data_IF_511742863584
#
_entry.id   IF_511742863584
#
_cell.length_a   1.000
_cell.length_b   1.000
_cell.length_c   1.000
_cell.angle_alpha   90.00
_cell.angle_beta   90.00
_cell.angle_gamma   90.00
#
_symmetry.space_group_name_H-M   'P 1'
#
loop_
_entity.id
_entity.type
_entity.pdbx_description
1 polymer ?
#
# COMPACT_ATOMS: atom_id res chain seq x y z
N UNK A 1 36.52 70.45 -17.61
CA UNK A 1 36.37 69.52 -16.38
C UNK A 1 34.64 70.02 -16.10
N UNK A 2 33.40 70.90 -17.15
CA UNK A 2 32.08 70.59 -16.90
C UNK A 2 31.53 69.97 -17.54
N UNK A 3 32.09 69.19 -18.37
CA UNK A 3 31.23 67.60 -19.27
C UNK A 3 31.62 67.13 -18.18
N UNK A 4 32.32 66.69 -17.41
CA UNK A 4 32.43 65.78 -16.67
C UNK A 4 31.14 65.60 -15.65
N UNK A 5 31.14 66.43 -14.54
CA UNK A 5 30.02 66.92 -14.37
C UNK A 5 28.62 66.87 -14.84
N UNK A 6 28.77 67.19 -15.76
CA UNK A 6 27.22 66.54 -16.71
C UNK A 6 27.35 65.57 -16.53
N UNK A 7 27.98 63.99 -16.93
CA UNK A 7 27.50 62.99 -17.44
C UNK A 7 27.66 62.34 -15.85
N UNK A 8 28.03 62.93 -14.58
CA UNK A 8 28.28 61.89 -13.59
C UNK A 8 26.73 62.66 -13.02
N UNK A 9 26.53 64.00 -13.22
CA UNK A 9 25.25 64.18 -12.87
C UNK A 9 23.78 63.06 -13.30
N UNK A 10 23.92 63.37 -14.73
CA UNK A 10 23.09 62.37 -15.65
C UNK A 10 23.62 60.80 -14.73
N UNK A 11 24.53 60.41 -14.98
CA UNK A 11 24.19 59.41 -14.08
C UNK A 11 23.80 58.78 -12.76
N UNK A 12 23.93 59.74 -12.22
CA UNK A 12 23.12 59.49 -10.82
C UNK A 12 21.85 59.94 -10.63
N UNK A 13 21.12 60.88 -11.95
CA UNK A 13 20.00 60.86 -11.85
C UNK A 13 19.41 59.66 -12.65
N UNK A 14 20.21 59.12 -13.70
CA UNK A 14 19.80 58.00 -14.16
C UNK A 14 20.06 56.28 -12.85
N UNK A 15 20.32 56.36 -11.99
CA UNK A 15 20.73 55.06 -10.87
C UNK A 15 19.34 55.62 -9.92
N UNK A 16 18.77 56.92 -9.72
CA UNK A 16 17.97 57.34 -8.90
C UNK A 16 16.76 56.66 -9.34
N UNK A 17 16.32 57.04 -10.76
CA UNK A 17 15.36 56.97 -11.47
C UNK A 17 14.91 54.97 -11.46
N UNK A 18 15.90 54.78 -11.60
CA UNK A 18 16.22 53.21 -11.98
C UNK A 18 15.82 52.53 -10.36
N UNK A 19 16.46 52.82 -9.59
CA UNK A 19 15.85 52.80 -8.09
C UNK A 19 14.49 52.95 -7.62
N UNK A 20 14.31 53.88 -7.47
CA UNK A 20 12.46 54.07 -7.75
C UNK A 20 11.90 53.44 -8.05
N UNK A 21 12.09 53.27 -9.70
CA UNK A 21 11.40 52.47 -10.53
C UNK A 21 11.09 51.00 -10.17
N UNK A 22 12.50 50.73 -9.61
CA UNK A 22 12.20 49.16 -8.75
C UNK A 22 11.60 49.43 -7.92
N UNK A 23 11.93 49.78 -6.86
CA UNK A 23 11.12 50.08 -5.16
C UNK A 23 9.77 49.60 -5.87
N UNK A 24 9.28 51.05 -6.08
CA UNK A 24 7.75 50.93 -6.72
C UNK A 24 7.08 49.83 -7.24
N UNK A 25 7.86 49.15 -8.06
CA UNK A 25 7.20 47.80 -8.92
C UNK A 25 7.26 46.54 -7.95
N UNK A 26 8.42 46.45 -6.80
CA UNK A 26 8.03 45.51 -5.79
C UNK A 26 7.32 46.01 -4.58
N UNK A 27 6.92 47.26 -4.19
CA UNK A 27 5.44 47.38 -3.83
C UNK A 27 4.28 46.91 -4.46
N UNK A 28 4.33 47.40 -5.89
CA UNK A 28 3.14 47.16 -6.65
C UNK A 28 2.92 45.81 -6.58
N UNK A 29 3.98 44.46 -7.04
CA UNK A 29 3.94 43.42 -6.74
C UNK A 29 3.49 42.52 -5.30
N UNK A 30 4.07 43.17 -4.43
CA UNK A 30 3.42 42.86 -2.87
C UNK A 30 2.01 42.87 -2.75
N UNK A 31 1.80 44.03 -3.43
CA UNK A 31 0.16 44.55 -3.20
C UNK A 31 -0.68 43.42 -4.13
N UNK A 32 -0.47 43.05 -5.20
CA UNK A 32 -0.87 42.47 -6.36
C UNK A 32 -1.14 41.04 -5.53
N UNK A 33 0.20 40.50 -5.24
CA UNK A 33 0.46 39.22 -3.96
C UNK A 33 -0.19 38.65 -2.88
N UNK A 34 -0.99 40.16 -2.34
CA UNK A 34 -1.47 40.35 -1.07
C UNK A 34 -3.20 39.98 -1.23
N UNK A 35 -3.72 40.42 -2.72
CA UNK A 35 -5.10 39.91 -2.88
C UNK A 35 -4.98 37.96 -2.99
N UNK A 36 -4.35 37.60 -2.75
CA UNK A 36 -4.26 35.93 -2.86
C UNK A 36 -4.12 35.54 -1.75
N UNK A 37 -4.50 36.08 -0.75
CA UNK A 37 -4.78 35.28 0.36
C UNK A 37 -6.04 35.06 1.29
N UNK A 38 -6.61 34.13 1.02
CA UNK A 38 -7.73 33.60 1.90
C UNK A 38 -9.81 34.31 1.62
N UNK A 39 -9.89 33.21 0.87
CA UNK A 39 -11.16 33.05 1.08
C UNK A 39 -12.06 33.15 2.33
N UNK A 40 -12.58 33.80 2.26
CA UNK A 40 -13.96 34.33 2.95
C UNK A 40 -15.24 33.10 2.43
N UNK A 41 -14.97 32.58 1.63
CA UNK A 41 -16.09 31.45 1.07
C UNK A 41 -15.72 29.99 1.42
N UNK A 42 -16.17 30.07 2.75
CA UNK A 42 -16.74 28.83 2.97
C UNK A 42 -16.67 28.48 4.64
N UNK A 43 -17.57 30.06 5.47
CA UNK A 43 -18.36 30.02 6.36
C UNK A 43 -19.87 29.21 5.80
N UNK A 44 -19.84 28.19 5.07
CA UNK A 44 -20.93 27.69 4.87
C UNK A 44 -20.79 26.16 6.17
N UNK A 45 -22.14 26.56 7.13
CA UNK A 45 -22.28 25.78 8.03
C UNK A 45 -22.12 24.46 8.04
N UNK A 46 -21.22 24.47 8.72
CA UNK A 46 -20.89 23.14 9.21
C UNK A 46 -21.96 22.80 10.47
N UNK A 47 -22.99 22.43 9.81
CA UNK A 47 -24.34 22.09 10.59
C UNK A 47 -23.49 20.62 11.04
N UNK A 48 -23.04 20.74 12.51
CA UNK A 48 -23.03 20.38 13.70
C UNK A 48 -23.40 18.79 12.75
N UNK A 49 -22.62 18.21 12.53
CA UNK A 49 -22.09 16.60 12.08
C UNK A 49 -21.96 15.95 13.45
N UNK A 50 -23.43 15.24 14.22
CA UNK A 50 -23.15 15.11 15.32
C UNK A 50 -22.16 14.43 15.35
N UNK A 51 -21.18 14.26 16.09
CA UNK A 51 -20.03 13.36 16.15
C UNK A 51 -20.42 11.99 16.74
N UNK A 52 -20.51 11.08 15.93
CA UNK A 52 -21.16 9.93 16.21
C UNK A 52 -20.15 9.39 17.18
N UNK A 53 -20.32 9.02 18.00
CA UNK A 53 -19.84 8.83 19.32
C UNK A 53 -18.97 7.56 19.01
N UNK A 54 -17.46 7.56 18.96
CA UNK A 54 -16.87 6.58 18.45
C UNK A 54 -16.57 5.60 19.35
N UNK A 55 -17.21 5.01 18.64
CA UNK A 55 -17.50 3.25 19.37
C UNK A 55 -16.77 2.62 20.21
N UNK A 56 -16.94 2.28 21.42
CA UNK A 56 -16.16 1.78 22.81
C UNK A 56 -15.14 0.87 21.99
N UNK A 57 -14.10 1.06 22.89
CA UNK A 57 -13.08 0.22 21.97
C UNK A 57 -13.50 -1.64 21.98
N UNK A 58 -14.03 -2.05 22.98
CA UNK A 58 -15.22 -3.22 22.73
C UNK A 58 -15.58 -3.58 21.40
N UNK A 59 -16.11 -2.16 20.58
CA UNK A 59 -16.69 -2.28 19.28
C UNK A 59 -15.78 -3.41 18.44
N UNK A 60 -14.58 -2.67 18.74
CA UNK A 60 -13.25 -3.31 17.36
C UNK A 60 -12.49 -4.61 17.91
N UNK A 61 -13.20 -5.24 18.87
CA UNK A 61 -12.59 -6.57 19.58
C UNK A 61 -13.14 -7.57 18.17
N UNK A 62 -14.06 -7.12 17.28
CA UNK A 62 -14.49 -8.45 16.58
C UNK A 62 -13.49 -8.01 15.40
N UNK A 63 -12.56 -7.10 15.18
CA UNK A 63 -11.47 -7.14 14.14
C UNK A 63 -10.56 -7.91 14.53
N UNK A 64 -10.33 -7.77 16.04
CA UNK A 64 -9.36 -9.05 16.71
C UNK A 64 -9.22 -10.60 16.45
N UNK A 65 -10.77 -10.94 17.26
CA UNK A 65 -11.00 -12.00 16.76
C UNK A 65 -11.64 -12.76 15.70
N UNK A 66 -11.45 -11.94 14.32
CA UNK A 66 -11.35 -12.42 13.21
C UNK A 66 -10.06 -12.69 12.78
N UNK A 67 -8.96 -12.95 13.33
CA UNK A 67 -7.40 -12.96 13.00
C UNK A 67 -6.94 -12.16 11.46
N UNK A 68 -7.90 -10.94 11.38
CA UNK A 68 -7.64 -10.22 10.54
C UNK A 68 -6.48 -9.26 10.67
N UNK A 69 -6.11 -9.63 11.98
CA UNK A 69 -4.70 -8.43 12.28
C UNK A 69 -3.38 -9.53 12.71
N UNK A 70 -3.79 -11.07 12.71
CA UNK A 70 -2.49 -11.80 13.18
C UNK A 70 -3.04 -12.28 14.92
N UNK A 71 -4.36 -12.33 15.41
CA UNK A 71 -4.77 -12.62 16.51
C UNK A 71 -5.41 -14.30 16.02
N UNK A 72 -5.74 -14.68 17.51
CA UNK A 72 -6.38 -16.12 17.55
C UNK A 72 -7.34 -16.05 17.05
N UNK A 73 -7.49 -16.75 15.55
CA UNK A 73 -9.12 -16.90 15.11
C UNK A 73 -9.64 -17.49 16.27
N UNK A 74 -11.08 -17.21 16.86
CA UNK A 74 -11.77 -18.01 18.25
C UNK A 74 -12.90 -17.75 17.21
N UNK A 75 -13.18 -19.61 16.60
CA UNK A 75 -14.25 -19.50 15.62
C UNK A 75 -15.48 -19.76 16.68
N UNK A 76 -15.92 -18.70 17.07
CA UNK A 76 -17.36 -17.96 17.95
C UNK A 76 -17.94 -18.37 16.65
N UNK A 77 -18.77 -18.94 16.25
CA UNK A 77 -19.97 -19.69 15.24
C UNK A 77 -21.40 -18.58 16.34
N UNK A 78 -21.07 -17.49 15.83
CA UNK A 78 -21.97 -16.48 16.01
C UNK A 78 -22.77 -15.71 14.73
N UNK A 79 -24.12 -16.88 14.73
CA UNK A 79 -24.97 -16.47 13.73
C UNK A 79 -25.30 -16.94 12.66
N UNK A 80 -24.89 -18.28 12.10
CA UNK A 80 -25.73 -18.76 10.91
C UNK A 80 -26.85 -18.26 10.86
N UNK A 81 -27.65 -17.25 10.77
CA UNK A 81 -29.09 -16.94 10.45
C UNK A 81 -29.06 -16.16 9.17
N UNK A 82 -28.99 -16.57 7.90
CA UNK A 82 -29.83 -17.33 7.08
C UNK A 82 -29.87 -18.95 6.03
N UNK A 83 -30.28 -20.01 6.35
CA UNK A 83 -30.11 -21.08 5.81
C UNK A 83 -28.78 -21.88 6.44
N UNK A 84 -29.60 -22.74 7.64
CA UNK A 84 -28.64 -24.06 7.94
C UNK A 84 -27.70 -24.75 7.53
N UNK A 85 -26.33 -24.74 8.37
CA UNK A 85 -25.09 -25.63 7.55
C UNK A 85 -25.35 -26.78 6.91
N UNK A 86 -26.08 -27.62 7.96
CA UNK A 86 -27.01 -28.91 7.10
C UNK A 86 -27.54 -29.06 6.03
N UNK A 87 -28.31 -28.15 5.01
CA UNK A 87 -28.56 -28.08 3.79
C UNK A 87 -27.62 -28.04 3.12
N UNK A 88 -26.46 -27.05 3.49
CA UNK A 88 -25.51 -26.51 2.49
C UNK A 88 -24.38 -27.95 2.41
N UNK A 89 -24.04 -28.61 3.64
CA UNK A 89 -23.42 -29.90 3.49
C UNK A 89 -23.40 -31.18 2.96
N UNK A 90 -25.09 -31.03 2.40
CA UNK A 90 -25.58 -32.24 1.76
C UNK A 90 -25.52 -31.74 0.13
N UNK A 91 -25.02 -30.70 -0.50
CA UNK A 91 -24.78 -30.14 -1.92
C UNK A 91 -23.70 -31.03 -2.69
N UNK A 92 -24.01 -31.69 -3.55
CA UNK A 92 -23.20 -32.23 -4.15
C UNK A 92 -21.72 -30.86 -4.91
N UNK A 93 -20.34 -31.62 -5.06
CA UNK A 93 -19.29 -30.43 -5.35
C UNK A 93 -19.60 -30.32 -6.86
N UNK A 94 -19.10 -29.58 -7.40
CA UNK A 94 -19.48 -28.52 -9.06
C UNK A 94 -18.38 -29.44 -9.54
N UNK A 95 -19.01 -30.54 -10.76
CA UNK A 95 -17.76 -31.13 -11.51
C UNK A 95 -17.58 -30.11 -12.77
N UNK A 96 -17.55 -28.59 -12.66
CA UNK A 96 -17.45 -27.89 -13.42
C UNK A 96 -15.90 -27.49 -13.73
N UNK A 97 -15.34 -26.70 -14.60
CA UNK A 97 -14.28 -26.60 -14.91
C UNK A 97 -13.75 -24.98 -14.37
N UNK A 98 -14.41 -24.51 -13.23
CA UNK A 98 -13.52 -23.40 -12.76
C UNK A 98 -13.53 -23.35 -11.65
N UNK A 99 -12.27 -22.52 -10.84
CA UNK A 99 -11.35 -22.42 -9.73
C UNK A 99 -12.13 -21.22 -9.22
N UNK A 100 -12.73 -20.89 -7.84
CA UNK A 100 -13.04 -20.18 -7.32
C UNK A 100 -11.67 -19.68 -6.86
N UNK A 101 -11.20 -18.36 -6.58
CA UNK A 101 -9.83 -17.72 -6.51
C UNK A 101 -9.98 -16.99 -5.15
N UNK A 102 -11.76 -15.87 -5.01
CA UNK A 102 -12.04 -15.57 -4.04
C UNK A 102 -13.27 -15.26 -3.82
N UNK A 103 -14.06 -14.93 -2.38
CA UNK A 103 -15.12 -14.42 -2.49
C UNK A 103 -14.77 -13.51 -1.09
N UNK A 104 -16.04 -12.40 -1.45
CA UNK A 104 -16.26 -11.51 -0.54
C UNK A 104 -17.34 -11.14 -0.32
N UNK A 105 -17.61 -11.79 1.30
CA UNK A 105 -18.76 -12.17 1.87
C UNK A 105 -19.66 -10.53 2.38
N UNK A 106 -21.09 -10.41 2.25
CA UNK A 106 -21.22 -8.73 3.01
C UNK A 106 -22.81 -9.15 2.13
N UNK A 107 -23.65 -8.27 2.37
CA UNK A 107 -25.24 -8.05 2.09
C UNK A 107 -25.26 -8.56 0.09
N UNK A 108 -26.25 -8.79 -0.02
CA UNK A 108 -26.38 -9.06 -1.24
C UNK A 108 -25.50 -8.09 -2.82
N UNK A 109 -25.75 -6.61 -2.55
CA UNK A 109 -25.30 -6.21 -3.47
C UNK A 109 -23.73 -5.38 -3.23
N UNK A 110 -22.88 -5.86 -2.12
CA UNK A 110 -21.52 -5.87 -1.97
C UNK A 110 -20.81 -7.64 -2.13
N UNK A 111 -21.45 -8.28 -2.37
CA UNK A 111 -21.35 -10.00 -2.28
C UNK A 111 -20.59 -10.49 -3.84
N UNK A 112 -19.44 -10.57 -4.11
CA UNK A 112 -18.68 -10.94 -5.27
C UNK A 112 -18.32 -11.98 -5.05
N UNK A 113 -17.53 -13.37 -6.30
CA UNK A 113 -17.22 -14.04 -6.54
C UNK A 113 -16.14 -13.92 -7.83
N UNK A 114 -14.85 -13.94 -7.24
CA UNK A 114 -13.58 -14.02 -8.31
C UNK A 114 -13.46 -15.29 -8.85
N UNK A 115 -14.22 -15.97 -10.52
CA UNK A 115 -13.80 -17.23 -10.83
C UNK A 115 -12.85 -17.03 -12.06
N UNK A 116 -12.47 -18.16 -12.05
CA UNK A 116 -11.24 -18.64 -12.97
C UNK A 116 -11.89 -19.99 -14.12
N UNK A 117 -12.30 -19.52 -15.10
CA UNK A 117 -12.29 -20.76 -16.49
C UNK A 117 -11.29 -21.68 -16.88
N UNK A 118 -11.33 -22.90 -16.01
CA UNK A 118 -9.97 -23.71 -16.85
C UNK A 118 -10.11 -24.56 -18.24
N UNK A 119 -10.00 -23.58 -19.18
CA UNK A 119 -9.80 -23.48 -20.55
C UNK A 119 -9.58 -22.39 -21.73
N UNK A 120 -10.32 -21.50 -20.87
CA UNK A 120 -9.96 -20.18 -21.56
C UNK A 120 -9.25 -19.14 -20.71
N UNK A 121 -8.31 -19.05 -19.77
CA UNK A 121 -8.22 -18.00 -18.64
C UNK A 121 -8.42 -17.13 -18.67
N UNK A 122 -9.49 -17.21 -18.43
CA UNK A 122 -10.94 -15.96 -18.45
C UNK A 122 -11.05 -15.86 -16.79
N UNK A 123 -10.45 -14.80 -16.29
CA UNK A 123 -10.68 -14.50 -14.93
C UNK A 123 -12.12 -13.65 -14.81
N UNK A 124 -12.97 -14.01 -14.36
CA UNK A 124 -13.99 -12.56 -14.19
C UNK A 124 -14.42 -12.38 -12.58
N UNK A 125 -15.25 -11.21 -12.42
CA UNK A 125 -15.74 -10.83 -11.25
C UNK A 125 -17.53 -11.42 -11.69
N UNK A 126 -18.07 -11.58 -10.73
CA UNK A 126 -19.34 -12.07 -10.69
C UNK A 126 -20.42 -12.14 -9.41
N UNK A 127 -21.33 -11.95 -9.51
CA UNK A 127 -22.20 -11.73 -8.18
C UNK A 127 -23.49 -12.30 -8.34
N UNK A 128 -24.26 -12.97 -7.59
CA UNK A 128 -25.64 -13.51 -6.91
C UNK A 128 -26.01 -13.10 -8.67
N UNK A 129 -26.77 -14.16 -9.39
CA UNK A 129 -27.28 -13.81 -10.29
C UNK A 129 -26.63 -14.16 -11.74
N UNK A 130 -25.54 -13.86 -11.60
CA UNK A 130 -24.74 -14.44 -12.76
C UNK A 130 -24.82 -15.56 -13.76
N UNK A 131 -24.42 -15.69 -14.88
CA UNK A 131 -24.06 -16.61 -15.36
C UNK A 131 -22.65 -17.26 -15.36
N UNK A 132 -21.95 -18.42 -15.20
CA UNK A 132 -20.52 -18.82 -15.35
C UNK A 132 -20.79 -20.30 -16.17
N UNK A 133 -20.12 -20.42 -16.91
CA UNK A 133 -20.10 -21.62 -18.18
C UNK A 133 -21.56 -22.41 -18.19
N UNK A 134 -23.33 -21.71 -18.26
CA UNK A 134 -24.35 -21.75 -18.43
C UNK A 134 -25.02 -22.65 -16.48
N UNK A 135 -24.05 -22.50 -15.51
CA UNK A 135 -24.51 -21.77 -13.97
C UNK A 135 -25.20 -20.71 -13.74
N UNK A 136 -25.99 -20.65 -13.10
CA UNK A 136 -26.68 -19.46 -12.08
C UNK A 136 -26.21 -19.29 -10.66
N UNK A 137 -25.42 -18.69 -10.32
CA UNK A 137 -24.67 -18.12 -9.00
C UNK A 137 -26.41 -17.98 -8.22
N UNK A 138 -26.25 -18.83 -6.72
CA UNK A 138 -27.23 -18.33 -6.25
C UNK A 138 -27.06 -17.90 -5.00
N UNK A 139 -25.87 -18.00 -4.81
CA UNK A 139 -25.61 -17.41 -3.28
C UNK A 139 -24.03 -17.81 -2.95
N UNK A 140 -23.18 -16.02 -2.78
CA UNK A 140 -22.00 -16.38 -2.72
C UNK A 140 -22.19 -16.27 -0.94
N UNK A 141 -20.90 -17.54 -0.17
CA UNK A 141 -20.98 -17.57 0.94
C UNK A 141 -18.87 -17.44 0.81
N UNK A 142 -19.03 -17.42 1.96
CA UNK A 142 -17.41 -17.25 2.41
C UNK A 142 -16.41 -18.67 2.35
N UNK A 143 -15.87 -18.69 1.16
CA UNK A 143 -15.12 -19.59 0.91
C UNK A 143 -15.94 -20.82 -0.32
N UNK A 144 -16.91 -20.48 -0.74
CA UNK A 144 -17.74 -21.08 -0.86
C UNK A 144 -18.56 -20.52 -1.94
N UNK A 145 -19.25 -20.97 -2.93
CA UNK A 145 -20.55 -20.01 -3.78
C UNK A 145 -21.17 -21.73 -4.52
N UNK A 146 -22.25 -21.24 -4.14
CA UNK A 146 -23.28 -22.29 -4.46
C UNK A 146 -24.08 -21.63 -5.91
N UNK A 147 -24.22 -22.84 -6.97
CA UNK A 147 -24.26 -22.67 -8.40
C UNK A 147 -25.40 -23.71 -8.90
N UNK A 148 -26.53 -23.04 -9.29
CA UNK A 148 -27.81 -23.79 -9.66
C UNK A 148 -26.95 -24.29 -11.34
N UNK A 149 -26.63 -25.57 -11.92
CA UNK A 149 -26.36 -26.58 -12.91
C UNK A 149 -27.43 -26.75 -13.19
N UNK A 150 -28.13 -26.95 -14.26
CA UNK A 150 -29.24 -27.73 -15.21
C UNK A 150 -30.72 -27.88 -14.03
N UNK A 151 -30.82 -27.17 -13.29
CA UNK A 151 -31.55 -26.99 -12.20
C UNK A 151 -31.42 -28.09 -10.49
N UNK A 152 -30.10 -28.42 -10.48
CA UNK A 152 -29.56 -29.12 -9.27
C UNK A 152 -28.35 -27.49 -8.88
N UNK A 153 -28.66 -27.76 -7.79
CA UNK A 153 -28.30 -26.82 -6.77
C UNK A 153 -26.08 -27.96 -6.06
N UNK A 154 -25.64 -27.10 -7.17
CA UNK A 154 -23.82 -27.48 -6.72
C UNK A 154 -22.68 -26.64 -6.02
N UNK A 155 -22.12 -27.11 -5.22
CA UNK A 155 -21.33 -26.21 -4.47
C UNK A 155 -19.49 -25.96 -4.66
N UNK A 156 -19.27 -25.03 -5.85
CA UNK A 156 -17.77 -24.94 -5.75
C UNK A 156 -17.16 -23.96 -4.64
N UNK A 157 -16.45 -24.98 -3.89
CA UNK A 157 -15.45 -24.38 -2.61
C UNK A 157 -14.01 -23.96 -3.20
N UNK A 158 -13.61 -23.04 -2.60
CA UNK A 158 -12.55 -22.71 -2.96
C UNK A 158 -11.16 -23.77 -2.70
N UNK A 159 -10.66 -23.60 -3.56
CA UNK A 159 -8.90 -24.65 -3.66
C UNK A 159 -8.77 -23.98 -2.47
N UNK A 160 -8.39 -24.91 -1.65
CA UNK A 160 -7.71 -24.27 0.21
C UNK A 160 -6.38 -24.87 -0.45
N UNK A 161 -5.37 -23.75 -0.56
CA UNK A 161 -4.10 -24.26 -0.88
C UNK A 161 -3.23 -25.33 0.27
N UNK A 162 -3.45 -26.43 0.20
CA UNK A 162 -3.23 -27.70 1.64
C UNK A 162 -1.73 -26.79 2.00
N UNK A 163 -2.31 -25.82 3.37
CA UNK A 163 -1.22 -25.41 4.47
C UNK A 163 -0.62 -26.42 5.09
N UNK A 164 0.67 -26.89 4.74
CA UNK A 164 1.40 -28.38 5.01
C UNK A 164 0.91 -28.46 6.31
N UNK A 165 0.47 -29.84 7.00
CA UNK A 165 0.53 -30.43 8.22
C UNK A 165 1.66 -29.19 9.01
N UNK A 166 1.83 -28.61 9.70
CA UNK A 166 2.18 -28.07 10.99
C UNK A 166 2.90 -29.58 11.90
N UNK A 167 3.79 -30.59 11.66
CA UNK A 167 4.40 -31.12 12.42
C UNK A 167 5.05 -30.42 13.61
N UNK A 168 4.02 -30.16 14.69
CA UNK A 168 5.12 -30.03 15.80
C UNK A 168 6.45 -30.55 16.13
N UNK A 169 7.39 -30.77 15.23
CA UNK A 169 9.06 -30.61 15.86
C UNK A 169 8.99 -29.09 16.81
N UNK A 170 9.23 -29.65 18.10
CA UNK A 170 9.64 -28.84 18.81
C UNK A 170 11.35 -28.71 18.55
N UNK A 171 11.66 -27.56 18.43
CA UNK A 171 13.14 -27.29 18.08
C UNK A 171 13.50 -25.78 17.79
N UNK A 172 13.71 -24.81 18.62
CA UNK A 172 14.18 -23.52 18.25
C UNK A 172 13.82 -22.74 17.87
N UNK A 173 13.04 -21.66 18.47
CA UNK A 173 13.04 -20.30 18.05
C UNK A 173 13.77 -19.79 16.80
N UNK A 174 13.10 -19.49 15.34
CA UNK A 174 13.78 -18.64 14.64
C UNK A 174 12.04 -18.43 13.84
N UNK A 175 11.67 -17.05 14.12
CA UNK A 175 10.59 -16.19 13.40
C UNK A 175 10.90 -16.86 11.74
N UNK A 176 10.26 -17.27 10.92
CA UNK A 176 10.22 -17.17 9.80
C UNK A 176 8.67 -16.72 9.16
N UNK A 177 8.88 -15.42 9.46
CA UNK A 177 7.77 -14.72 9.08
C UNK A 177 7.53 -14.46 7.61
N UNK A 178 6.23 -14.68 6.89
CA UNK A 178 6.27 -14.81 5.47
C UNK A 178 7.08 -13.79 4.57
N UNK A 179 7.83 -14.27 4.27
CA UNK A 179 9.08 -13.37 3.71
C UNK A 179 9.10 -13.32 2.35
N UNK A 180 9.36 -12.40 1.21
CA UNK A 180 8.95 -12.41 0.07
C UNK A 180 10.58 -12.79 -0.47
N UNK A 181 11.24 -14.20 -1.17
CA UNK A 181 12.30 -13.64 -1.37
C UNK A 181 12.68 -13.62 -2.92
N UNK A 182 13.65 -12.46 -2.97
CA UNK A 182 13.99 -11.39 -3.93
C UNK A 182 15.11 -12.28 -4.58
N UNK A 183 15.13 -12.99 -5.42
CA UNK A 183 16.51 -13.18 -6.42
C UNK A 183 16.82 -11.90 -7.14
N UNK A 184 18.07 -11.49 -6.97
CA UNK A 184 18.84 -10.39 -7.75
C UNK A 184 20.10 -10.80 -8.16
N UNK A 185 20.07 -10.27 -9.64
CA UNK A 185 21.34 -10.97 -10.06
C UNK A 185 22.78 -9.84 -9.86
N UNK A 186 23.89 -10.35 -9.68
CA UNK A 186 25.04 -9.74 -9.30
C UNK A 186 26.00 -8.61 -10.04
N UNK A 187 24.84 -9.11 -11.22
CA UNK A 187 25.65 -7.48 -12.30
C UNK A 187 24.95 -6.35 -12.48
N UNK A 188 23.69 -6.30 -12.25
CA UNK A 188 22.62 -5.14 -11.99
C UNK A 188 23.06 -4.37 -10.81
N UNK A 189 23.36 -5.01 -9.45
CA UNK A 189 23.84 -4.29 -8.37
C UNK A 189 25.21 -3.61 -8.43
N UNK A 190 25.92 -4.45 -9.22
CA UNK A 190 27.28 -3.88 -9.50
C UNK A 190 27.46 -2.36 -10.23
N UNK A 191 26.79 -2.61 -10.94
CA UNK A 191 26.38 -1.26 -11.98
C UNK A 191 25.84 -0.07 -11.60
N UNK A 192 24.59 -0.71 -10.77
CA UNK A 192 23.92 0.59 -9.68
C UNK A 192 24.25 0.91 -8.51
N UNK A 193 25.48 0.27 -8.10
CA UNK A 193 25.61 0.94 -6.78
C UNK A 193 26.98 1.16 -6.96
N UNK A 194 27.84 0.96 -8.15
CA UNK A 194 29.14 2.28 -8.10
C UNK A 194 28.87 3.38 -7.97
N UNK A 195 27.44 3.99 -8.15
CA UNK A 195 27.23 5.66 -8.30
C UNK A 195 26.43 5.88 -7.26
N UNK A 196 26.75 6.63 -5.95
CA UNK A 196 25.81 6.43 -4.71
C UNK A 196 24.97 7.88 -5.69
N UNK A 197 25.19 8.84 -5.99
CA UNK A 197 24.65 10.03 -6.51
C UNK A 197 23.64 9.81 -7.32
N UNK A 198 23.55 8.37 -8.59
CA UNK A 198 23.01 8.05 -9.07
C UNK A 198 21.82 7.70 -8.37
N UNK A 199 21.62 6.88 -7.43
CA UNK A 199 20.83 6.30 -6.46
C UNK A 199 19.94 7.13 -5.92
N UNK A 200 20.68 8.23 -5.52
CA UNK A 200 19.91 9.18 -4.79
C UNK A 200 18.81 9.85 -5.08
N UNK A 201 19.05 10.23 -6.68
CA UNK A 201 18.37 10.61 -7.69
C UNK A 201 17.03 9.53 -7.88
N UNK A 202 17.08 7.93 -7.68
CA UNK A 202 16.04 7.58 -8.26
C UNK A 202 14.89 7.55 -7.25
N UNK A 203 15.65 7.98 -5.70
CA UNK A 203 14.50 7.47 -4.85
C UNK A 203 14.52 8.67 -4.09
N UNK A 204 13.62 9.20 -3.13
CA UNK A 204 13.46 10.17 -2.00
C UNK A 204 13.17 9.39 -1.03
N UNK A 205 13.92 9.93 0.28
CA UNK A 205 13.60 9.00 1.72
C UNK A 205 13.61 10.03 2.32
N UNK A 206 12.42 9.77 3.37
CA UNK A 206 12.15 10.97 4.35
C UNK A 206 11.91 10.34 5.79
N UNK A 207 12.25 11.09 6.60
CA UNK A 207 11.95 10.41 8.13
C UNK A 207 10.31 10.27 8.52
N UNK A 208 10.00 8.99 8.87
CA UNK A 208 8.25 8.95 9.03
C UNK A 208 8.60 9.36 10.95
N UNK A 209 7.73 10.54 11.01
CA UNK A 209 8.03 11.25 12.74
C UNK A 209 6.28 10.30 13.17
N UNK A 210 6.15 9.53 14.19
CA UNK A 210 4.73 9.60 14.46
C UNK A 210 4.97 9.68 16.79
N UNK A 211 3.43 10.70 16.78
CA UNK A 211 3.75 10.61 18.01
C UNK A 211 5.22 11.10 18.84
N UNK A 212 5.88 12.14 17.81
CA UNK A 212 7.06 13.00 17.83
C UNK A 212 8.20 11.72 18.20
N UNK A 213 8.25 10.69 17.84
CA UNK A 213 9.05 9.98 17.76
C UNK A 213 9.70 9.19 16.11
N UNK A 214 10.51 9.20 15.73
CA UNK A 214 11.01 8.25 14.31
C UNK A 214 10.45 6.92 15.01
N UNK A 215 9.56 6.75 13.23
CA UNK A 215 8.91 5.95 13.16
C UNK A 215 9.17 4.94 11.62
N UNK A 216 10.53 5.22 11.29
CA UNK A 216 10.82 4.28 9.93
C UNK A 216 11.18 5.78 8.84
N UNK A 217 11.32 5.32 7.49
CA UNK A 217 11.92 5.64 6.52
C UNK A 217 10.86 5.68 5.56
N UNK A 218 10.32 7.01 4.95
CA UNK A 218 8.91 6.83 3.77
C UNK A 218 9.99 7.05 2.15
N UNK A 219 9.35 5.81 1.58
CA UNK A 219 9.87 5.80 0.42
C UNK A 219 9.14 6.19 -0.72
N UNK A 220 9.65 7.74 -1.23
CA UNK A 220 8.88 8.27 -2.45
C UNK A 220 9.32 8.74 -3.58
N UNK A 221 8.84 8.52 -5.13
CA UNK A 221 9.28 9.34 -5.87
C UNK A 221 10.29 7.87 -6.33
N UNK A 222 10.02 6.40 -6.09
CA UNK A 222 10.90 5.09 -7.09
C UNK A 222 10.71 5.67 -8.32
N UNK A 223 11.54 5.54 -8.91
CA UNK A 223 11.74 5.58 -10.59
C UNK A 223 11.41 4.26 -11.05
N UNK A 224 10.48 4.37 -12.08
CA UNK A 224 10.82 3.30 -13.10
C UNK A 224 11.52 2.71 -13.40
N UNK A 225 12.05 1.04 -13.44
CA UNK A 225 13.69 0.35 -13.57
C UNK A 225 14.91 0.94 -12.73
N UNK A 226 14.26 1.41 -11.60
CA UNK A 226 15.70 1.87 -10.77
C UNK A 226 15.65 0.33 -9.68
N UNK A 227 16.71 0.50 -9.45
CA UNK A 227 17.13 -1.21 -8.46
C UNK A 227 16.22 -0.89 -7.77
N UNK A 228 15.88 0.10 -6.68
CA UNK A 228 14.76 0.15 -5.81
C UNK A 228 13.09 -0.67 -5.99
N UNK A 229 13.11 -0.26 -7.85
CA UNK A 229 11.91 -0.96 -7.86
C UNK A 229 12.10 -2.53 -8.47
N UNK A 230 13.25 -2.90 -9.23
CA UNK A 230 14.01 -4.29 -8.84
C UNK A 230 13.92 -4.82 -7.58
N UNK A 231 14.27 -4.52 -6.30
CA UNK A 231 13.96 -5.02 -5.55
C UNK A 231 12.77 -5.09 -5.11
N UNK A 232 11.91 -4.81 -5.98
CA UNK A 232 10.23 -4.52 -4.87
C UNK A 232 9.77 -3.82 -4.29
N UNK A 233 10.25 -2.88 -4.25
CA UNK A 233 9.83 -1.37 -3.36
C UNK A 233 9.11 -0.53 -4.44
N UNK A 234 8.45 0.16 -3.70
CA UNK A 234 7.37 1.23 -4.37
C UNK A 234 7.16 2.73 -3.36
N UNK A 235 6.35 3.14 -4.49
CA UNK A 235 5.98 4.50 -3.85
C UNK A 235 5.03 4.20 -2.61
N UNK A 236 5.32 4.95 -1.52
CA UNK A 236 4.51 5.03 -0.05
C UNK A 236 4.92 3.68 0.70
N UNK A 237 6.03 2.87 0.02
CA UNK A 237 6.26 2.01 1.26
C UNK A 237 7.29 2.53 2.90
N UNK A 238 7.04 2.53 3.39
CA UNK A 238 7.78 2.51 4.65
C UNK A 238 8.00 1.70 5.25
N UNK A 239 10.00 1.78 5.28
CA UNK A 239 10.75 0.80 6.08
C UNK A 239 10.90 1.26 7.33
N UNK A 240 10.81 -0.07 8.08
CA UNK A 240 10.57 -0.09 9.68
C UNK A 240 12.07 -0.58 10.04
N UNK A 241 12.09 -1.36 9.74
CA UNK A 241 13.41 -2.57 9.69
C UNK A 241 14.13 -2.98 8.87
N UNK A 242 15.66 -3.12 9.21
CA UNK A 242 16.71 -3.75 8.44
C UNK A 242 17.76 -4.83 8.97
N UNK A 243 17.52 -6.26 8.74
CA UNK A 243 18.59 -7.22 9.37
C UNK A 243 18.01 -7.24 10.87
N UNK A 244 16.50 -6.74 11.36
CA UNK A 244 16.27 -6.83 12.87
C UNK A 244 16.78 -5.54 13.11
N UNK A 245 17.45 -4.62 13.14
CA UNK A 245 17.46 -3.22 13.49
C UNK A 245 16.69 -2.08 13.38
N UNK A 246 16.00 -1.04 14.12
CA UNK A 246 14.75 -0.57 13.53
C UNK A 246 15.70 0.78 12.79
N UNK A 247 14.80 1.43 12.05
CA UNK A 247 15.94 2.41 10.42
C UNK A 247 14.94 3.53 10.92
N UNK A 248 15.95 4.65 11.53
CA UNK A 248 15.16 5.80 12.22
C UNK A 248 15.79 7.30 11.40
N UNK A 249 16.59 7.22 10.68
CA UNK A 249 17.51 7.99 10.12
C UNK A 249 17.82 7.53 8.62
N UNK A 250 17.92 8.61 7.83
CA UNK A 250 18.72 8.41 6.51
C UNK A 250 20.02 7.63 6.47
N UNK A 251 20.79 8.03 7.66
CA UNK A 251 22.01 7.43 7.66
C UNK A 251 21.82 5.96 7.79
N UNK A 252 20.76 5.70 8.49
CA UNK A 252 20.73 3.87 9.15
C UNK A 252 20.82 3.41 7.90
N UNK A 253 19.96 3.86 6.78
CA UNK A 253 20.05 3.36 5.00
C UNK A 253 21.08 3.19 4.73
N UNK A 254 22.00 4.29 4.81
CA UNK A 254 23.23 4.02 3.85
C UNK A 254 23.79 2.67 4.58
N UNK A 255 23.79 2.52 5.73
CA UNK A 255 24.34 1.08 5.98
C UNK A 255 23.60 -0.11 5.37
N UNK A 256 22.36 -0.31 5.25
CA UNK A 256 21.87 -1.40 4.17
C UNK A 256 22.35 -1.16 2.61
N UNK A 257 22.66 0.21 2.34
CA UNK A 257 22.98 0.38 0.58
C UNK A 257 24.72 -0.67 0.74
N UNK A 258 24.99 -0.33 1.75
CA UNK A 258 26.88 -0.90 2.29
C UNK A 258 26.78 -2.20 2.19
N UNK A 259 25.86 -2.95 3.13
CA UNK A 259 25.45 -4.56 3.00
C UNK A 259 24.83 -4.72 1.36
N UNK A 260 23.70 -4.50 0.95
CA UNK A 260 23.41 -4.49 -0.27
C UNK A 260 24.77 -4.41 -1.69
N UNK A 261 25.30 -3.95 -1.46
CA UNK A 261 26.45 -4.09 -2.22
C UNK A 261 27.77 -4.80 -2.16
N UNK A 262 27.84 -5.39 -0.66
CA UNK A 262 28.71 -6.21 -0.44
C UNK A 262 28.09 -7.73 -0.56
N UNK A 263 27.22 -7.93 -1.69
CA UNK A 263 26.17 -9.07 -1.63
C UNK A 263 25.18 -10.14 -0.88
N UNK A 264 25.11 -9.61 0.44
CA UNK A 264 25.28 -10.06 2.17
C UNK A 264 23.89 -10.52 1.67
N UNK A 265 23.04 -11.82 2.10
CA UNK A 265 21.88 -11.71 2.21
C UNK A 265 21.04 -11.02 3.73
N UNK A 266 20.08 -10.40 2.91
CA UNK A 266 19.87 -9.43 3.77
C UNK A 266 17.87 -9.59 3.97
N UNK A 267 17.77 -8.58 5.15
CA UNK A 267 15.85 -8.60 5.20
C UNK A 267 15.43 -7.45 5.54
N UNK A 268 14.26 -7.00 5.09
CA UNK A 268 13.67 -5.32 5.19
C UNK A 268 12.66 -5.46 5.32
N UNK A 269 12.15 -5.62 6.63
CA UNK A 269 10.37 -5.36 7.10
C UNK A 269 10.39 -3.50 6.52
N UNK A 270 8.88 -3.61 5.83
CA UNK A 270 8.35 -2.15 4.86
C UNK A 270 6.86 -2.82 5.23
N UNK A 271 6.09 -1.38 5.70
CA UNK A 271 4.80 -1.18 5.63
C UNK A 271 4.55 -0.82 4.15
N UNK A 272 3.52 -1.83 3.59
CA UNK A 272 2.77 -0.94 2.29
C UNK A 272 1.48 -1.28 2.44
N UNK A 273 0.35 0.27 2.48
CA UNK A 273 -0.39 0.58 2.99
C UNK A 273 -0.42 0.62 4.56
N UNK A 274 -1.20 -0.80 4.43
CA UNK A 274 -1.67 -0.77 6.06
C UNK A 274 -1.49 -2.55 6.54
N UNK A 275 -0.11 -3.44 5.34
CA UNK A 275 0.15 -4.21 5.69
C UNK A 275 1.62 -4.27 5.88
N UNK A 276 2.09 -5.02 6.96
CA UNK A 276 3.72 -5.09 7.52
C UNK A 276 4.15 -5.99 5.99
N UNK A 277 5.29 -6.35 5.68
CA UNK A 277 5.60 -7.32 4.44
C UNK A 277 7.38 -7.40 4.73
N UNK A 278 7.73 -8.36 4.59
CA UNK A 278 8.78 -9.11 4.93
C UNK A 278 9.81 -8.82 3.88
N UNK A 279 10.74 -8.45 3.25
CA UNK A 279 11.35 -8.71 1.60
C UNK A 279 12.92 -8.98 2.04
N UNK A 280 13.30 -10.61 1.96
CA UNK A 280 14.41 -10.81 1.74
C UNK A 280 15.41 -11.00 0.51
N UNK A 281 16.16 -10.84 0.53
CA UNK A 281 17.33 -10.56 -0.84
C UNK A 281 18.00 -11.79 -0.44
N UNK A 282 18.25 -12.79 -1.69
CA UNK A 282 19.20 -13.54 -2.16
C UNK A 282 19.95 -12.81 -3.27
N UNK A 283 21.44 -13.23 -3.44
CA UNK A 283 22.17 -12.61 -4.26
C UNK A 283 22.67 -13.05 -4.91
N UNK A 284 22.70 -13.66 -6.52
CA UNK A 284 23.02 -14.85 -7.09
C UNK A 284 24.23 -14.34 -8.21
#
# INVERSE_FOLDING_TARGET
>A
MTRFYDILFNLMALFIALYLGVDIFYRFMDAQLSTINSSETAAETFSARTMDKQPPPAHYDKISRRGLLGGPIVDRAEKAEEMGEEQIAALKPTSLNIVLLGTVYGPERVAFAVMEEKGKKKQGLYQTGDKVQGAMIKKVLRGKVILEVKGKDEILEMEQVKNGKLSSRSGGAQNRGDGYTITVGHDDLQKSLGNINSLLTQVRIRPLIKNGKPDGLVLSHVKPRSIFSKLGLKNGDVVKKIDNKEIKSPDDAFMFYNRLKSGAELSLEIIRGSESKTLNYRFE
#
